data_IF_443466025162
#
_entry.id   IF_443466025162
#
_cell.length_a   1.000
_cell.length_b   1.000
_cell.length_c   1.000
_cell.angle_alpha   90.00
_cell.angle_beta   90.00
_cell.angle_gamma   90.00
#
_symmetry.space_group_name_H-M   'P 1'
#
loop_
_entity.id
_entity.type
_entity.pdbx_description
1 polymer ?
#
# COMPACT_ATOMS: atom_id res chain seq x y z
N UNK A 1 56.52 -34.30 -10.96
CA UNK A 1 55.57 -35.26 -11.26
C UNK A 1 55.31 -35.94 -10.62
N UNK A 2 53.70 -35.69 -10.95
CA UNK A 2 52.19 -35.52 -10.30
C UNK A 2 51.92 -37.15 -9.09
N UNK A 3 51.23 -36.21 -8.19
CA UNK A 3 50.40 -37.16 -7.37
C UNK A 3 49.29 -36.75 -6.52
N UNK A 4 48.17 -36.00 -7.12
CA UNK A 4 47.30 -35.52 -6.49
C UNK A 4 46.41 -36.71 -5.63
N UNK A 5 46.58 -35.61 -4.28
CA UNK A 5 45.59 -36.43 -3.24
C UNK A 5 44.13 -35.80 -2.97
N UNK A 6 43.28 -36.39 -3.75
CA UNK A 6 41.53 -36.50 -3.68
C UNK A 6 41.45 -36.05 -2.07
N UNK A 7 40.53 -35.19 -2.28
CA UNK A 7 39.82 -34.80 -0.64
C UNK A 7 38.46 -34.58 -1.28
N UNK A 8 37.80 -35.18 -1.12
CA UNK A 8 36.22 -35.20 -1.55
C UNK A 8 35.49 -34.47 -0.18
N UNK A 9 34.21 -34.25 -0.06
CA UNK A 9 33.40 -33.77 0.78
C UNK A 9 33.43 -32.51 2.35
N UNK A 10 32.99 -31.79 2.17
CA UNK A 10 31.39 -31.28 2.61
C UNK A 10 30.75 -29.94 2.39
N UNK A 11 30.58 -29.41 1.90
CA UNK A 11 30.25 -28.32 2.53
C UNK A 11 29.04 -28.09 2.00
N UNK A 12 28.58 -28.02 3.68
CA UNK A 12 26.96 -28.09 3.69
C UNK A 12 26.39 -26.88 3.46
N UNK A 13 26.22 -26.01 2.55
CA UNK A 13 25.62 -25.23 2.44
C UNK A 13 24.30 -25.44 2.27
N UNK A 14 23.63 -25.32 3.64
CA UNK A 14 21.94 -25.22 4.62
C UNK A 14 21.76 -23.41 4.03
N UNK A 15 21.75 -24.07 2.84
CA UNK A 15 20.99 -22.76 2.22
C UNK A 15 19.76 -23.03 2.80
N UNK A 16 19.39 -22.30 4.13
CA UNK A 16 18.12 -22.04 4.61
C UNK A 16 17.29 -21.02 4.09
N UNK A 17 16.95 -21.59 2.60
CA UNK A 17 15.50 -20.56 1.86
C UNK A 17 14.47 -20.51 2.97
N UNK A 18 14.20 -20.13 3.81
CA UNK A 18 13.53 -19.66 4.69
C UNK A 18 12.48 -19.61 3.93
N UNK A 19 11.66 -20.42 4.21
CA UNK A 19 9.74 -19.62 3.98
C UNK A 19 9.91 -18.13 4.29
N UNK A 20 10.02 -17.15 3.23
CA UNK A 20 9.17 -16.18 3.15
C UNK A 20 8.09 -16.76 2.49
N UNK A 21 6.70 -16.78 3.45
CA UNK A 21 5.59 -16.42 2.89
C UNK A 21 5.60 -15.40 2.18
N UNK A 22 5.40 -15.35 0.95
CA UNK A 22 5.17 -14.19 0.02
C UNK A 22 3.91 -13.54 0.33
N UNK A 23 4.01 -12.64 1.54
CA UNK A 23 3.21 -11.77 2.09
C UNK A 23 3.24 -10.79 1.39
N UNK A 24 2.10 -10.71 0.80
CA UNK A 24 1.58 -9.70 -0.48
C UNK A 24 1.71 -8.12 0.83
N UNK A 25 2.59 -7.28 -0.13
CA UNK A 25 3.00 -5.77 0.68
C UNK A 25 1.64 -5.35 1.22
N UNK A 26 0.13 -6.11 -0.27
CA UNK A 26 -0.92 -4.71 0.27
C UNK A 26 -2.07 -6.02 1.38
N UNK A 27 -1.76 -7.00 1.73
CA UNK A 27 -2.39 -7.36 2.54
C UNK A 27 -2.75 -6.79 3.88
N UNK A 28 -4.47 -6.69 4.37
CA UNK A 28 -5.09 -5.65 5.11
C UNK A 28 -5.71 -4.42 4.40
N UNK A 29 -4.93 -4.32 3.15
CA UNK A 29 -5.59 -2.66 2.55
C UNK A 29 -6.45 -2.68 1.42
N UNK A 30 -7.01 -4.68 0.70
CA UNK A 30 -7.21 -4.25 -0.72
C UNK A 30 -8.55 -4.75 -0.24
N UNK A 31 -9.74 -4.13 -1.14
CA UNK A 31 -10.94 -3.69 -1.69
C UNK A 31 -11.64 -4.80 -0.91
N UNK A 32 -11.03 -6.51 -0.61
CA UNK A 32 -12.16 -7.47 0.10
C UNK A 32 -11.71 -7.40 1.47
N UNK A 33 -11.09 -6.82 2.24
CA UNK A 33 -10.30 -6.12 3.72
C UNK A 33 -11.41 -5.27 4.25
N UNK A 34 -11.78 -4.51 3.08
CA UNK A 34 -13.12 -3.68 3.66
C UNK A 34 -14.45 -3.84 3.92
N UNK A 35 -14.51 -3.41 5.32
CA UNK A 35 -15.97 -3.94 5.80
C UNK A 35 -16.88 -2.82 5.07
N UNK A 36 -18.15 -3.95 4.21
CA UNK A 36 -19.23 -3.37 4.00
C UNK A 36 -18.85 -3.67 1.89
N UNK A 37 -17.48 -3.57 2.00
CA UNK A 37 -17.01 -3.92 0.48
C UNK A 37 -17.03 -5.29 0.14
N UNK A 38 -16.62 -5.99 0.65
CA UNK A 38 -16.06 -7.33 0.62
C UNK A 38 -17.46 -8.58 0.67
N UNK A 39 -18.77 -7.72 0.93
CA UNK A 39 -19.93 -8.65 1.01
C UNK A 39 -21.08 -7.66 -0.13
N UNK A 40 -20.80 -6.69 -0.52
CA UNK A 40 -21.20 -5.86 -1.35
C UNK A 40 -22.00 -6.54 -2.85
N UNK A 41 -23.50 -6.49 -3.12
CA UNK A 41 -23.61 -7.08 -4.10
C UNK A 41 -24.53 -5.89 -5.09
N UNK A 42 -24.00 -4.60 -4.68
CA UNK A 42 -24.82 -3.29 -5.33
C UNK A 42 -24.00 -2.55 -5.49
N UNK A 43 -22.62 -2.75 -5.51
CA UNK A 43 -21.34 -1.95 -5.94
C UNK A 43 -22.00 -1.30 -7.35
N UNK A 44 -21.79 -0.33 -8.11
CA UNK A 44 -21.63 0.93 -8.98
C UNK A 44 -20.16 0.43 -10.00
N UNK A 45 -19.30 0.92 -8.86
CA UNK A 45 -17.93 0.72 -9.52
C UNK A 45 -17.01 0.40 -8.59
N UNK A 46 -15.88 0.10 -8.57
CA UNK A 46 -14.73 0.13 -7.63
C UNK A 46 -13.62 0.19 -8.59
N UNK A 47 -12.93 1.23 -8.13
CA UNK A 47 -11.55 1.00 -8.89
C UNK A 47 -10.05 1.02 -7.02
N UNK A 48 -9.19 0.63 -7.37
CA UNK A 48 -8.50 0.22 -6.95
C UNK A 48 -6.95 0.42 -7.19
N UNK A 49 -5.93 1.65 -6.62
CA UNK A 49 -4.85 1.80 -7.22
C UNK A 49 -4.20 1.66 -6.21
N UNK A 50 -2.70 0.67 -6.66
CA UNK A 50 -1.79 0.14 -5.29
C UNK A 50 -0.24 0.48 -6.13
N UNK A 51 0.38 1.03 -5.68
CA UNK A 51 1.98 1.40 -5.37
C UNK A 51 2.89 1.13 -4.30
N UNK A 52 4.22 0.89 -4.22
CA UNK A 52 5.23 1.19 -3.20
C UNK A 52 6.38 1.90 -3.32
N UNK A 53 6.91 1.80 -2.41
CA UNK A 53 8.36 2.28 -2.25
C UNK A 53 9.40 1.83 -1.84
N UNK A 54 10.30 1.93 -1.27
CA UNK A 54 11.36 1.40 -0.40
C UNK A 54 10.66 1.10 1.14
N UNK A 55 10.07 1.91 1.87
CA UNK A 55 9.64 2.19 3.54
C UNK A 55 7.95 1.73 2.94
N UNK A 56 7.48 2.10 2.06
CA UNK A 56 5.75 2.22 2.03
C UNK A 56 4.89 1.59 0.84
N UNK A 57 3.74 1.11 1.51
CA UNK A 57 3.11 0.22 0.47
C UNK A 57 1.65 0.88 0.62
N UNK A 58 1.16 1.94 -1.10
CA UNK A 58 -0.26 2.38 -0.43
C UNK A 58 -1.21 1.79 -1.53
N UNK A 59 -2.26 1.94 -0.70
CA UNK A 59 -3.57 1.49 -1.75
C UNK A 59 -4.58 2.19 -1.30
N UNK A 60 -5.55 3.00 -2.58
CA UNK A 60 -6.24 3.80 -3.00
C UNK A 60 -7.35 3.62 -3.37
N UNK A 61 -8.25 3.29 -2.77
CA UNK A 61 -9.91 2.58 -3.37
C UNK A 61 -10.91 3.35 -3.43
N UNK A 62 -11.40 3.95 -4.73
CA UNK A 62 -12.86 4.58 -4.58
C UNK A 62 -13.76 3.57 -5.25
N UNK A 63 -14.89 3.97 -4.62
CA UNK A 63 -16.19 2.81 -5.31
C UNK A 63 -17.05 3.94 -4.43
N UNK A 64 -18.53 3.25 -5.58
CA UNK A 64 -19.70 3.76 -5.11
C UNK A 64 -20.57 2.30 -5.27
N UNK A 65 -21.97 2.50 -4.50
CA UNK A 65 -22.74 1.71 -4.56
C UNK A 65 -23.97 2.27 -5.63
N UNK A 66 -24.78 1.54 -5.92
CA UNK A 66 -26.15 1.76 -6.92
C UNK A 66 -26.88 2.73 -6.02
N UNK A 67 -27.29 3.38 -6.63
CA UNK A 67 -28.44 4.69 -6.06
C UNK A 67 -27.53 6.18 -4.90
N UNK A 68 -26.42 5.94 -5.03
CA UNK A 68 -25.91 6.33 -3.89
C UNK A 68 -25.08 7.61 -4.59
N UNK A 69 -25.29 8.73 -4.50
CA UNK A 69 -24.79 9.93 -5.24
C UNK A 69 -23.38 9.89 -5.23
N UNK A 70 -22.85 9.85 -3.77
CA UNK A 70 -21.36 9.96 -3.86
C UNK A 70 -20.75 9.25 -3.93
N UNK A 71 -19.49 9.07 -4.30
CA UNK A 71 -18.93 7.87 -4.16
C UNK A 71 -17.82 8.07 -3.02
N UNK A 72 -16.81 7.07 -2.64
CA UNK A 72 -16.32 7.25 -1.04
C UNK A 72 -15.29 6.82 -1.97
N UNK A 73 -13.74 7.36 -1.41
CA UNK A 73 -12.44 7.20 -1.38
C UNK A 73 -11.46 6.71 -0.45
N UNK A 74 -11.11 5.62 0.15
CA UNK A 74 -10.33 4.94 0.71
C UNK A 74 -8.63 5.24 0.65
N UNK A 75 -8.35 5.40 1.80
CA UNK A 75 -6.82 5.43 1.58
C UNK A 75 -5.53 4.82 2.58
N UNK A 76 -5.06 4.18 2.24
CA UNK A 76 -4.38 3.08 2.91
C UNK A 76 -2.75 3.46 3.21
N UNK A 77 -2.22 3.56 4.17
CA UNK A 77 -0.74 3.32 3.90
C UNK A 77 0.07 2.08 4.78
N UNK A 78 1.12 1.54 4.41
CA UNK A 78 1.59 0.20 5.33
C UNK A 78 2.89 0.16 5.30
N UNK A 79 3.42 0.50 6.32
CA UNK A 79 5.19 0.66 6.08
C UNK A 79 5.89 -1.16 5.77
N UNK A 80 6.74 -0.77 5.36
CA UNK A 80 7.33 -2.47 5.13
C UNK A 80 8.86 -2.41 4.72
N UNK A 81 9.04 -0.88 5.56
CA UNK A 81 10.65 -1.26 5.33
C UNK A 81 10.79 -1.78 6.70
N UNK A 82 12.48 -2.01 6.44
CA UNK A 82 12.83 -2.96 7.72
C UNK A 82 13.74 -2.32 8.80
N UNK A 83 13.50 -0.80 8.67
CA UNK A 83 14.37 -0.39 10.02
C UNK A 83 12.67 -0.35 10.90
N UNK A 84 13.31 0.35 11.68
CA UNK A 84 12.33 1.16 12.81
C UNK A 84 10.99 1.54 12.35
N UNK A 85 9.84 1.19 12.70
CA UNK A 85 8.55 2.05 12.32
C UNK A 85 8.53 3.09 12.77
N UNK A 86 7.98 4.28 12.11
CA UNK A 86 7.91 5.96 12.28
C UNK A 86 7.31 6.07 13.75
N UNK A 87 8.02 7.09 13.94
CA UNK A 87 8.23 7.49 15.51
C UNK A 87 7.06 9.02 14.87
N UNK A 88 6.12 9.11 15.94
CA UNK A 88 5.75 10.87 15.69
C UNK A 88 4.88 10.85 14.33
N UNK A 89 4.91 12.51 13.96
CA UNK A 89 3.47 13.00 12.97
C UNK A 89 3.93 11.90 11.52
N UNK A 90 3.29 11.22 11.06
CA UNK A 90 3.27 10.81 9.59
C UNK A 90 2.56 11.75 8.64
N UNK A 91 3.06 12.73 8.39
CA UNK A 91 2.21 13.50 6.90
C UNK A 91 2.07 12.69 5.59
N UNK A 92 0.80 13.18 5.07
CA UNK A 92 0.93 12.27 3.21
C UNK A 92 -0.14 13.75 2.81
N UNK A 93 0.65 13.86 1.35
CA UNK A 93 -0.26 14.28 0.33
C UNK A 93 -0.43 13.36 -1.22
N UNK A 94 -1.60 13.49 -1.47
CA UNK A 94 -2.24 12.93 -3.40
C UNK A 94 -2.37 13.51 -4.20
N UNK A 95 -2.13 13.45 -4.95
CA UNK A 95 -2.66 14.06 -6.46
C UNK A 95 -3.26 13.09 -7.34
N UNK A 96 -4.39 13.28 -7.98
CA UNK A 96 -5.36 12.42 -8.43
C UNK A 96 -5.18 12.49 -10.28
N UNK A 97 -4.44 12.65 -11.36
CA UNK A 97 -4.87 13.08 -12.48
C UNK A 97 -6.29 12.95 -13.08
N UNK A 98 -6.39 14.00 -13.00
CA UNK A 98 -8.25 14.73 -13.62
C UNK A 98 -9.00 14.03 -12.57
N UNK A 99 -8.85 14.11 -11.16
CA UNK A 99 -9.56 13.56 -10.32
C UNK A 99 -9.55 14.35 -8.97
N UNK A 100 -8.78 14.20 -7.75
CA UNK A 100 -9.05 14.77 -6.64
C UNK A 100 -7.52 15.03 -5.99
N UNK A 101 -7.62 15.91 -5.19
CA UNK A 101 -6.50 15.91 -4.38
C UNK A 101 -6.76 15.99 -2.81
N UNK A 102 -5.48 15.98 -2.04
CA UNK A 102 -5.95 15.88 -0.46
C UNK A 102 -4.51 15.53 -0.07
N UNK A 103 -4.31 16.04 1.31
CA UNK A 103 -3.48 16.18 2.03
C UNK A 103 -3.81 15.96 3.93
N UNK A 104 -2.87 15.19 5.15
CA UNK A 104 -3.26 14.95 6.03
C UNK A 104 -1.85 15.04 6.98
N UNK A 105 -1.91 15.17 7.85
CA UNK A 105 -1.03 14.95 9.30
C UNK A 105 -1.97 13.99 10.08
N UNK A 106 -1.47 12.72 10.58
CA UNK A 106 -1.31 11.69 11.76
C UNK A 106 -0.47 11.87 12.87
N UNK A 107 -0.83 12.13 13.61
CA UNK A 107 0.11 12.80 14.96
C UNK A 107 -0.06 11.47 16.06
N UNK A 108 1.38 10.80 15.89
CA UNK A 108 1.31 9.69 16.80
C UNK A 108 0.75 8.86 16.67
N UNK A 109 0.23 8.07 15.21
CA UNK A 109 -0.41 7.48 14.66
C UNK A 109 -0.42 5.40 15.21
N UNK A 110 -1.27 4.88 15.89
CA UNK A 110 -1.83 3.74 16.08
C UNK A 110 -1.69 3.31 14.92
N UNK A 111 -0.93 1.68 14.66
CA UNK A 111 -1.01 1.23 13.41
C UNK A 111 -1.52 -0.52 14.08
N UNK A 112 -2.43 -0.74 13.01
CA UNK A 112 -2.64 -2.54 13.33
C UNK A 112 -2.05 -3.04 11.90
N UNK A 113 -0.83 -4.06 12.05
CA UNK A 113 -0.46 -4.83 11.07
C UNK A 113 0.39 -3.49 10.71
N UNK A 114 1.03 -2.94 11.11
CA UNK A 114 2.03 -1.46 10.12
C UNK A 114 0.41 -0.96 9.08
N UNK A 115 -0.56 -0.99 9.22
CA UNK A 115 -1.21 -0.21 8.39
C UNK A 115 -1.94 1.02 9.50
N UNK A 116 -1.52 2.06 8.44
CA UNK A 116 -2.33 3.39 8.55
C UNK A 116 -3.72 3.88 8.18
N UNK A 117 -4.54 3.57 8.45
CA UNK A 117 -5.86 4.27 7.98
C UNK A 117 -5.65 6.44 7.91
N UNK A 118 -5.71 6.34 6.91
CA UNK A 118 -5.42 7.83 6.35
C UNK A 118 -6.68 8.72 6.30
N UNK A 119 -8.12 7.92 6.14
CA UNK A 119 -9.43 8.80 6.17
C UNK A 119 -9.92 8.08 5.34
N UNK A 120 -11.22 8.63 5.24
CA UNK A 120 -12.71 8.13 4.66
C UNK A 120 -12.77 9.75 3.91
N UNK A 121 -12.60 9.78 2.79
CA UNK A 121 -13.75 10.97 1.77
C UNK A 121 -14.76 10.66 1.52
N UNK A 122 -15.73 11.48 0.50
CA UNK A 122 -17.02 10.79 0.23
C UNK A 122 -17.50 12.55 -0.86
N UNK A 123 -17.45 12.70 -2.32
CA UNK A 123 -18.25 13.33 -2.60
C UNK A 123 -19.39 13.23 -4.48
N UNK A 124 -19.49 13.99 -4.81
CA UNK A 124 -19.67 13.42 -6.34
C UNK A 124 -19.06 14.55 -7.34
N UNK A 125 -17.68 15.19 -7.13
CA UNK A 125 -16.93 15.62 -7.80
C UNK A 125 -16.46 14.59 -8.87
N UNK A 126 -15.47 15.38 -9.26
CA UNK A 126 -14.83 14.61 -10.83
C UNK A 126 -13.74 13.64 -10.22
N UNK A 127 -14.25 12.26 -11.21
CA UNK A 127 -13.57 10.93 -10.93
C UNK A 127 -12.64 11.13 -11.94
N UNK A 128 -11.12 10.81 -11.38
CA UNK A 128 -10.26 10.27 -12.38
C UNK A 128 -10.73 9.26 -13.44
N UNK A 129 -10.21 8.89 -14.72
CA UNK A 129 -9.80 8.07 -15.36
C UNK A 129 -9.73 7.25 -14.15
N UNK A 130 -10.07 5.54 -14.93
CA UNK A 130 -9.58 4.25 -14.14
C UNK A 130 -8.33 4.22 -14.36
N UNK A 131 -7.75 4.33 -15.48
CA UNK A 131 -6.25 4.17 -15.74
C UNK A 131 -5.14 5.54 -15.26
N UNK A 132 -6.09 6.09 -14.56
CA UNK A 132 -4.88 7.60 -13.72
C UNK A 132 -4.08 7.37 -12.78
N UNK A 133 -2.79 7.78 -12.82
CA UNK A 133 -2.08 7.38 -11.94
C UNK A 133 -2.35 8.31 -10.43
N UNK A 134 -2.45 7.72 -9.58
CA UNK A 134 -2.53 8.23 -8.35
C UNK A 134 -0.91 8.67 -7.83
N UNK A 135 -0.77 10.21 -7.52
CA UNK A 135 1.01 10.34 -6.91
C UNK A 135 1.20 10.79 -6.08
N UNK A 136 1.31 10.14 -4.65
CA UNK A 136 1.11 10.11 -3.04
C UNK A 136 2.94 10.45 -2.76
N UNK A 137 2.87 11.40 -1.80
CA UNK A 137 3.91 11.54 -0.77
C UNK A 137 3.68 11.56 0.34
N UNK A 138 4.47 10.83 1.15
CA UNK A 138 4.80 10.01 2.16
C UNK A 138 5.91 10.98 2.99
N UNK A 139 5.54 11.65 4.28
CA UNK A 139 6.69 12.08 5.11
C UNK A 139 6.76 11.79 7.03
N UNK A 140 7.56 10.94 6.69
CA UNK A 140 8.26 10.48 8.56
C UNK A 140 9.28 10.57 8.92
N UNK A 141 9.59 10.97 10.23
CA UNK A 141 11.10 11.12 11.22
C UNK A 141 11.79 11.80 10.03
N UNK A 142 11.32 12.94 9.36
CA UNK A 142 12.68 13.83 8.58
C UNK A 142 12.32 13.00 6.94
N UNK A 143 12.49 11.82 6.83
CA UNK A 143 12.39 11.34 5.47
C UNK A 143 11.13 11.59 4.71
N UNK A 144 11.25 11.30 3.45
CA UNK A 144 10.30 11.74 2.12
C UNK A 144 10.16 10.65 1.14
N UNK A 145 9.01 9.96 0.75
CA UNK A 145 9.03 9.11 -0.38
C UNK A 145 7.72 9.26 -1.16
N UNK A 146 8.22 9.49 -2.74
CA UNK A 146 7.03 9.45 -3.65
C UNK A 146 6.47 7.90 -3.81
N UNK A 147 5.39 7.80 -4.42
CA UNK A 147 4.62 6.66 -4.54
C UNK A 147 3.79 7.24 -5.79
N UNK A 148 3.89 6.32 -6.97
CA UNK A 148 2.80 6.31 -7.61
C UNK A 148 1.87 4.83 -7.58
N UNK A 149 0.84 5.28 -7.62
CA UNK A 149 0.05 4.13 -7.47
C UNK A 149 -0.87 3.96 -8.81
N UNK A 150 -1.06 2.57 -9.44
CA UNK A 150 -1.40 2.39 -10.44
C UNK A 150 -2.48 1.84 -10.57
N UNK A 151 -3.62 1.54 -11.15
CA UNK A 151 -4.86 0.39 -11.76
C UNK A 151 -4.17 -0.59 -11.74
N UNK A 152 -5.18 -1.39 -10.86
CA UNK A 152 -4.89 -3.11 -11.28
C UNK A 152 -6.32 -4.07 -11.51
#
# INVERSE_FOLDING_TARGET
>A
MNRIIGTLLLCLFLVLSGCKANSNVYSGMEKNDIEGLAKAENIEFIYENKGHSDHWAATYIVYKFKNDENHTTKLFLKYIGKQSKPTGDLRYAYDTEGGGDGSGTLSSPASQDEIYHLGNSGGNGALADKNSVVKMQVQWNGNTEAIELKNI
#
